data_IF_556684502937
#
_entry.id   IF_556684502937
#
_cell.length_a   1.000
_cell.length_b   1.000
_cell.length_c   1.000
_cell.angle_alpha   90.00
_cell.angle_beta   90.00
_cell.angle_gamma   90.00
#
_symmetry.space_group_name_H-M   'P 1'
#
loop_
_entity.id
_entity.type
_entity.pdbx_description
1 polymer ?
#
# COMPACT_ATOMS: atom_id res chain seq x y z
N UNK A 1 -29.90 11.93 18.43
CA UNK A 1 -29.03 10.95 19.43
C UNK A 1 -28.84 9.88 18.64
N UNK A 2 -29.58 8.99 17.62
CA UNK A 2 -29.68 8.03 16.72
C UNK A 2 -27.65 7.76 16.23
N UNK A 3 -27.49 8.73 15.91
CA UNK A 3 -26.53 8.88 14.39
C UNK A 3 -25.35 9.47 14.78
N UNK A 4 -25.15 9.57 16.35
CA UNK A 4 -23.76 9.75 17.27
C UNK A 4 -23.24 8.35 17.48
N UNK A 5 -24.03 7.21 18.09
CA UNK A 5 -23.72 6.06 18.93
C UNK A 5 -23.36 5.18 17.53
N UNK A 6 -23.72 5.31 16.50
CA UNK A 6 -23.63 4.60 15.23
C UNK A 6 -22.21 4.92 14.79
N UNK A 7 -21.63 6.97 14.10
CA UNK A 7 -20.66 6.99 14.13
C UNK A 7 -19.68 6.02 15.45
N UNK A 8 -19.59 6.31 16.85
CA UNK A 8 -18.68 5.84 17.93
C UNK A 8 -18.84 4.38 17.85
N UNK A 9 -19.28 3.58 17.35
CA UNK A 9 -19.29 2.53 16.97
C UNK A 9 -18.71 1.49 16.32
N UNK A 10 -18.62 2.84 14.86
CA UNK A 10 -17.92 2.26 13.54
C UNK A 10 -16.57 2.56 13.95
N UNK A 11 -16.45 3.71 14.59
CA UNK A 11 -14.85 4.38 15.05
C UNK A 11 -13.79 3.39 16.35
N UNK A 12 -15.05 2.45 16.96
CA UNK A 12 -14.61 1.73 17.93
C UNK A 12 -14.57 0.30 17.03
N UNK A 13 -14.73 -0.01 16.15
CA UNK A 13 -14.83 -1.15 15.22
C UNK A 13 -13.63 -0.86 14.35
N UNK A 14 -13.41 0.21 14.12
CA UNK A 14 -12.20 0.94 13.24
C UNK A 14 -10.77 0.35 13.82
N UNK A 15 -10.62 0.76 14.76
CA UNK A 15 -10.10 0.56 16.19
C UNK A 15 -9.02 -0.70 16.09
N UNK A 16 -10.71 -1.53 16.90
CA UNK A 16 -10.18 -3.08 16.86
C UNK A 16 -9.29 -3.92 15.90
N UNK A 17 -10.28 -3.42 14.52
CA UNK A 17 -9.44 -4.32 13.08
C UNK A 17 -7.96 -3.29 13.26
N UNK A 18 -7.51 -2.37 12.97
CA UNK A 18 -6.34 -1.75 13.17
C UNK A 18 -5.77 -2.27 14.00
N UNK A 19 -6.37 -2.57 15.22
CA UNK A 19 -5.21 -3.49 16.67
C UNK A 19 -5.12 -4.74 16.22
N UNK A 20 -6.26 -5.30 15.68
CA UNK A 20 -5.81 -7.04 15.37
C UNK A 20 -4.72 -7.30 14.00
N UNK A 21 -4.64 -6.17 13.12
CA UNK A 21 -4.22 -6.20 11.54
C UNK A 21 -2.92 -5.76 12.14
N UNK A 22 -2.46 -4.83 13.05
CA UNK A 22 -1.31 -4.58 13.64
C UNK A 22 -0.67 -5.47 14.11
N UNK A 23 -1.26 -6.28 14.77
CA UNK A 23 -0.50 -7.71 15.99
C UNK A 23 0.28 -8.44 15.06
N UNK A 24 1.63 -8.39 15.25
CA UNK A 24 2.73 -9.26 14.80
C UNK A 24 2.13 -10.50 13.87
N UNK A 25 1.03 -11.82 15.22
CA UNK A 25 0.98 -12.36 14.87
C UNK A 25 0.40 -12.71 13.59
N UNK A 26 -0.62 -11.67 13.34
CA UNK A 26 -1.62 -11.12 12.07
C UNK A 26 -0.79 -10.94 10.53
N UNK A 27 0.36 -9.73 11.30
CA UNK A 27 1.15 -9.72 10.31
C UNK A 27 2.30 -10.86 9.28
N UNK A 28 2.69 -11.80 10.58
CA UNK A 28 3.09 -13.06 10.32
C UNK A 28 2.31 -13.92 9.34
N UNK A 29 0.82 -14.00 9.79
CA UNK A 29 0.10 -14.93 8.95
C UNK A 29 -0.19 -14.51 7.51
N UNK A 30 -0.46 -12.98 7.62
CA UNK A 30 -1.20 -12.69 6.29
C UNK A 30 0.46 -12.79 5.29
N UNK A 31 1.50 -12.14 5.98
CA UNK A 31 3.12 -12.79 4.70
C UNK A 31 3.11 -13.81 4.45
N UNK A 32 2.15 -14.96 5.12
CA UNK A 32 2.11 -16.48 4.28
C UNK A 32 1.17 -16.64 3.20
N UNK A 33 0.21 -15.54 3.56
CA UNK A 33 -0.85 -15.93 2.38
C UNK A 33 -0.38 -15.13 0.57
N UNK A 34 -0.38 -15.59 -0.13
CA UNK A 34 -0.42 -15.42 -1.88
C UNK A 34 -0.69 -13.82 -1.95
N UNK A 35 -1.86 -13.21 -1.78
CA UNK A 35 -2.57 -12.31 -1.77
C UNK A 35 -1.27 -11.02 -1.04
N UNK A 36 -0.67 -11.60 -0.37
CA UNK A 36 -0.30 -10.42 0.82
C UNK A 36 1.13 -10.99 1.00
N UNK A 37 1.91 -11.69 0.11
CA UNK A 37 3.44 -12.09 0.23
C UNK A 37 4.23 -11.19 -0.37
N UNK A 38 4.81 -10.34 0.02
CA UNK A 38 5.88 -9.39 -0.46
C UNK A 38 6.66 -10.39 -1.15
N UNK A 39 6.44 -10.39 -2.71
CA UNK A 39 7.52 -11.47 -3.11
C UNK A 39 8.71 -10.47 -3.41
N UNK A 40 10.10 -10.75 -3.26
CA UNK A 40 11.13 -10.04 -3.11
C UNK A 40 11.33 -9.69 -4.96
N UNK A 41 11.49 -10.66 -5.80
CA UNK A 41 11.75 -10.53 -7.28
C UNK A 41 10.34 -9.68 -7.93
N UNK A 42 9.11 -9.37 -7.45
CA UNK A 42 8.49 -8.79 -7.37
C UNK A 42 9.00 -7.17 -7.59
N UNK A 43 9.62 -6.81 -6.73
CA UNK A 43 10.32 -5.12 -6.39
C UNK A 43 11.15 -5.07 -7.62
N UNK A 44 11.98 -5.92 -7.93
CA UNK A 44 13.19 -5.53 -9.07
C UNK A 44 12.38 -4.80 -10.45
N UNK A 45 11.42 -5.38 -11.06
CA UNK A 45 10.61 -5.47 -11.97
C UNK A 45 10.03 -4.11 -12.12
N UNK A 46 9.51 -3.82 -11.00
CA UNK A 46 8.79 -2.30 -10.58
C UNK A 46 10.11 -1.44 -11.03
N UNK A 47 11.36 -1.51 -9.83
CA UNK A 47 12.02 -0.63 -9.83
C UNK A 47 12.75 -0.23 -11.21
N UNK A 48 12.27 -1.65 -12.12
CA UNK A 48 13.19 -1.49 -13.40
C UNK A 48 11.83 -0.27 -14.62
N UNK A 49 10.36 -0.59 -14.21
CA UNK A 49 9.78 -0.09 -15.20
C UNK A 49 9.42 1.57 -14.71
N UNK A 50 10.01 1.83 -13.33
CA UNK A 50 9.95 3.43 -12.75
C UNK A 50 11.19 4.18 -13.38
N UNK A 51 12.35 3.49 -13.42
CA UNK A 51 13.83 3.62 -13.95
C UNK A 51 13.59 4.40 -15.53
N UNK A 52 12.93 2.93 -16.39
CA UNK A 52 12.21 3.43 -17.66
C UNK A 52 11.55 4.33 -17.69
N UNK A 53 10.59 4.95 -16.65
CA UNK A 53 9.63 6.11 -17.27
C UNK A 53 10.89 7.39 -16.57
N UNK A 54 11.14 7.12 -15.31
CA UNK A 54 11.94 8.80 -15.13
C UNK A 54 12.97 8.56 -16.63
N UNK A 55 13.51 8.20 -17.00
CA UNK A 55 14.39 8.03 -18.16
C UNK A 55 13.70 8.70 -19.75
N UNK A 56 12.29 8.51 -20.00
CA UNK A 56 11.45 8.76 -20.86
C UNK A 56 10.75 10.31 -20.46
N UNK A 57 10.64 10.33 -19.04
CA UNK A 57 10.00 12.01 -18.61
C UNK A 57 11.61 12.81 -18.75
N UNK A 58 12.47 12.12 -18.63
CA UNK A 58 13.94 12.88 -18.50
C UNK A 58 13.99 13.55 -20.30
N UNK A 59 14.09 12.54 -20.85
CA UNK A 59 13.94 12.66 -22.52
C UNK A 59 13.02 13.63 -23.05
N UNK A 60 11.49 13.65 -22.78
CA UNK A 60 10.86 14.33 -23.09
C UNK A 60 10.87 15.66 -22.95
N UNK A 61 11.15 16.37 -21.27
CA UNK A 61 11.85 17.42 -21.11
C UNK A 61 12.87 17.99 -21.44
N UNK A 62 13.59 17.56 -21.99
CA UNK A 62 15.09 17.78 -22.79
C UNK A 62 14.64 18.29 -24.12
N UNK A 63 13.33 17.03 -24.38
CA UNK A 63 12.76 18.02 -26.11
C UNK A 63 11.61 19.28 -25.72
N UNK A 64 10.98 18.94 -24.91
CA UNK A 64 10.22 20.43 -24.72
C UNK A 64 11.43 21.49 -23.93
N UNK A 65 12.18 21.95 -23.89
CA UNK A 65 13.10 22.71 -24.06
C UNK A 65 13.78 23.73 -24.13
N UNK A 66 13.78 22.59 -25.82
CA UNK A 66 14.54 23.33 -26.96
C UNK A 66 13.43 23.43 -28.14
#
# INVERSE_FOLDING_TARGET
MMTRNKAEKGERLAAEVRRQFGAEAMTRFLRTLPAFHIEADTHDRFRQLLDRLDRAEAGDNRLRRQ
#
